data_IF_946101070207
#
_entry.id   IF_946101070207
#
_cell.length_a   1.000
_cell.length_b   1.000
_cell.length_c   1.000
_cell.angle_alpha   90.00
_cell.angle_beta   90.00
_cell.angle_gamma   90.00
#
_symmetry.space_group_name_H-M   'P 1'
#
loop_
_entity.id
_entity.type
_entity.pdbx_description
1 polymer ?
#
# COMPACT_ATOMS: atom_id res chain seq x y z
N UNK A 1 45.83 13.66 -25.83
CA UNK A 1 44.56 12.96 -26.38
C UNK A 1 43.79 11.77 -26.31
N UNK A 2 42.74 11.52 -25.65
CA UNK A 2 41.73 10.74 -25.22
C UNK A 2 40.88 10.27 -26.87
N UNK A 3 41.25 9.35 -27.31
CA UNK A 3 40.17 9.26 -28.31
C UNK A 3 38.78 9.31 -27.92
N UNK A 4 37.97 10.28 -29.36
CA UNK A 4 36.43 10.41 -29.23
C UNK A 4 35.77 9.23 -29.07
N UNK A 5 36.44 8.04 -29.91
CA UNK A 5 35.77 6.70 -30.25
C UNK A 5 35.77 6.01 -28.48
N UNK A 6 36.65 5.84 -28.14
CA UNK A 6 36.48 5.38 -26.71
C UNK A 6 35.19 5.58 -25.64
N UNK A 7 34.57 7.24 -25.46
CA UNK A 7 33.90 7.63 -24.67
C UNK A 7 32.55 7.45 -25.49
N UNK A 8 32.37 7.49 -26.61
CA UNK A 8 30.91 7.51 -27.67
C UNK A 8 30.29 5.64 -27.28
N UNK A 9 31.45 4.35 -27.25
CA UNK A 9 30.93 3.16 -27.23
C UNK A 9 30.99 3.07 -25.74
N UNK A 10 31.55 3.72 -24.73
CA UNK A 10 31.11 3.63 -22.99
C UNK A 10 29.40 4.19 -22.82
N UNK A 11 29.76 5.40 -23.64
CA UNK A 11 28.21 5.86 -23.65
C UNK A 11 27.15 5.35 -24.37
N UNK A 12 26.89 4.67 -25.28
CA UNK A 12 26.33 3.69 -25.63
C UNK A 12 25.95 2.58 -25.26
N UNK A 13 27.00 2.28 -25.12
CA UNK A 13 26.74 0.79 -23.90
C UNK A 13 25.87 0.73 -22.35
N UNK A 14 26.18 2.43 -22.18
CA UNK A 14 25.23 2.48 -20.77
C UNK A 14 24.06 3.00 -21.02
N UNK A 15 23.97 3.16 -22.40
CA UNK A 15 22.26 3.91 -22.31
C UNK A 15 21.74 2.48 -23.26
N UNK A 16 22.38 1.32 -23.89
CA UNK A 16 21.40 0.31 -24.11
C UNK A 16 21.34 -0.54 -22.75
N UNK A 17 21.85 -0.63 -22.16
CA UNK A 17 21.90 -0.90 -20.29
C UNK A 17 20.77 -0.29 -19.67
N UNK A 18 20.72 0.95 -19.75
CA UNK A 18 19.37 1.68 -18.90
C UNK A 18 18.13 1.11 -19.88
N UNK A 19 18.28 1.47 -21.12
CA UNK A 19 17.10 0.66 -22.43
C UNK A 19 16.68 -0.90 -21.58
N UNK A 20 17.37 -1.43 -21.56
CA UNK A 20 17.07 -3.07 -21.54
C UNK A 20 16.30 -3.18 -20.37
N UNK A 21 17.08 -2.73 -19.19
CA UNK A 21 16.62 -2.71 -17.55
C UNK A 21 14.89 -2.52 -17.80
N UNK A 22 15.11 -1.26 -17.82
CA UNK A 22 13.84 -0.09 -18.19
C UNK A 22 12.66 -0.96 -18.95
N UNK A 23 12.79 -1.56 -20.19
CA UNK A 23 11.94 -2.34 -21.40
C UNK A 23 11.65 -3.71 -20.28
N UNK A 24 13.08 -4.03 -19.77
CA UNK A 24 12.68 -5.52 -18.69
C UNK A 24 11.93 -5.32 -17.55
N UNK A 25 11.72 -4.43 -16.56
CA UNK A 25 10.87 -3.76 -16.02
C UNK A 25 9.43 -3.55 -16.55
N UNK A 26 9.25 -3.04 -17.60
CA UNK A 26 7.89 -2.33 -18.19
C UNK A 26 7.16 -3.91 -18.53
N UNK A 27 7.97 -4.99 -19.11
CA UNK A 27 7.56 -6.13 -19.33
C UNK A 27 7.22 -6.90 -17.77
N UNK A 28 7.67 -6.94 -16.58
CA UNK A 28 7.84 -7.21 -15.86
C UNK A 28 6.39 -6.86 -14.97
N UNK A 29 5.92 -5.50 -15.12
CA UNK A 29 4.90 -4.65 -14.94
C UNK A 29 3.61 -5.51 -15.27
N UNK A 30 3.99 -5.25 -16.83
CA UNK A 30 2.46 -6.17 -17.85
C UNK A 30 2.42 -7.69 -17.09
N UNK A 31 3.06 -7.93 -17.00
CA UNK A 31 3.39 -9.90 -16.45
C UNK A 31 2.60 -9.37 -15.25
N UNK A 32 2.80 -8.94 -14.37
CA UNK A 32 2.99 -8.73 -12.59
C UNK A 32 1.18 -8.77 -12.59
N UNK A 33 0.84 -7.29 -13.76
CA UNK A 33 -0.64 -6.05 -13.66
C UNK A 33 -1.55 -7.83 -14.28
N UNK A 34 -1.06 -8.14 -15.37
CA UNK A 34 -1.96 -8.82 -15.23
C UNK A 34 -2.31 -10.67 -15.08
N UNK A 35 -1.23 -10.67 -13.95
CA UNK A 35 -1.68 -12.21 -13.36
C UNK A 35 -2.56 -11.63 -12.41
N UNK A 36 -2.34 -10.32 -11.68
CA UNK A 36 -2.89 -10.03 -10.62
C UNK A 36 -4.43 -9.13 -10.71
N UNK A 37 -4.84 -8.46 -11.95
CA UNK A 37 -6.00 -8.66 -12.62
C UNK A 37 -6.77 -9.26 -12.81
N UNK A 38 -6.41 -10.57 -13.22
CA UNK A 38 -6.98 -12.18 -13.29
C UNK A 38 -7.13 -13.10 -12.47
N UNK A 39 -6.42 -13.24 -11.41
CA UNK A 39 -6.46 -13.11 -9.81
C UNK A 39 -7.64 -12.64 -8.91
N UNK A 40 -7.81 -11.17 -9.71
CA UNK A 40 -8.35 -9.96 -8.91
C UNK A 40 -9.95 -10.19 -9.40
N UNK A 41 -9.98 -10.45 -11.37
CA UNK A 41 -11.15 -11.26 -11.69
C UNK A 41 -12.24 -12.21 -10.44
N UNK A 42 -11.59 -13.24 -10.54
CA UNK A 42 -11.63 -14.24 -9.90
C UNK A 42 -12.44 -13.64 -8.62
N UNK A 43 -11.53 -12.81 -7.78
CA UNK A 43 -11.87 -12.70 -6.25
C UNK A 43 -13.59 -11.86 -6.28
N UNK A 44 -13.76 -10.75 -7.59
CA UNK A 44 -14.82 -10.01 -7.82
C UNK A 44 -15.62 -10.57 -7.80
N UNK A 45 -15.39 -11.70 -8.97
CA UNK A 45 -16.78 -12.74 -8.54
C UNK A 45 -17.30 -13.61 -7.98
N UNK A 46 -16.22 -14.18 -7.19
CA UNK A 46 -16.56 -14.59 -5.76
C UNK A 46 -17.37 -13.62 -4.80
N UNK A 47 -17.02 -12.73 -4.53
CA UNK A 47 -17.28 -11.32 -3.85
C UNK A 47 -18.61 -10.80 -4.46
N UNK A 48 -19.11 -11.29 -5.51
CA UNK A 48 -20.01 -11.01 -6.20
C UNK A 48 -20.16 -9.12 -6.94
N UNK A 49 -19.06 -8.94 -7.26
CA UNK A 49 -18.56 -7.38 -6.94
C UNK A 49 -18.31 -7.07 -8.45
N UNK A 50 -18.72 -5.42 -9.04
CA UNK A 50 -18.59 -5.36 -10.45
C UNK A 50 -17.37 -5.40 -10.79
N UNK A 51 -17.21 -6.06 -12.35
CA UNK A 51 -15.96 -6.35 -12.51
C UNK A 51 -15.54 -4.41 -13.10
N UNK A 52 -14.54 -4.12 -11.88
CA UNK A 52 -13.65 -2.70 -12.05
C UNK A 52 -12.63 -2.99 -12.57
N UNK A 53 -11.90 -2.59 -13.18
CA UNK A 53 -10.20 -2.92 -13.53
C UNK A 53 -9.46 -2.73 -11.66
N UNK A 54 -9.47 -1.49 -11.74
CA UNK A 54 -8.66 -1.10 -10.23
C UNK A 54 -9.23 -2.05 -9.01
N UNK A 55 -10.59 -2.22 -9.19
CA UNK A 55 -10.91 -3.15 -8.04
C UNK A 55 -10.28 -4.37 -8.23
N UNK A 56 -10.34 -5.29 -9.34
CA UNK A 56 -9.56 -6.40 -9.80
C UNK A 56 -8.05 -6.57 -9.00
N UNK A 57 -7.16 -5.48 -9.71
CA UNK A 57 -5.76 -5.43 -9.53
C UNK A 57 -5.71 -5.58 -7.44
N UNK A 58 -6.14 -4.86 -6.81
CA UNK A 58 -6.18 -4.39 -5.66
C UNK A 58 -6.77 -5.93 -4.60
N UNK A 59 -7.68 -6.66 -5.41
CA UNK A 59 -7.87 -7.39 -4.76
C UNK A 59 -7.49 -9.13 -4.99
N UNK A 60 -6.73 -8.97 -6.66
CA UNK A 60 -5.54 -9.60 -6.58
C UNK A 60 -4.19 -9.77 -6.27
N UNK A 61 -4.04 -8.30 -5.83
CA UNK A 61 -2.95 -8.40 -4.87
C UNK A 61 -3.04 -9.12 -3.81
N UNK A 62 -4.50 -8.31 -3.28
CA UNK A 62 -4.29 -9.20 -1.64
C UNK A 62 -4.75 -10.23 -1.40
N UNK A 63 -5.07 -10.88 -2.31
CA UNK A 63 -5.40 -13.06 -2.64
C UNK A 63 -3.79 -13.18 -2.95
N UNK A 64 -3.44 -12.43 -3.86
CA UNK A 64 -1.75 -13.07 -4.48
C UNK A 64 -0.99 -13.19 -2.76
N UNK A 65 -0.95 -12.43 -2.18
CA UNK A 65 -0.16 -12.10 -0.86
C UNK A 65 -0.51 -13.38 -0.01
N UNK A 66 -2.02 -13.44 0.58
CA UNK A 66 -2.35 -14.41 0.91
C UNK A 66 -2.11 -15.78 0.79
N UNK A 67 -2.36 -15.89 -0.72
CA UNK A 67 -1.95 -17.11 -1.15
C UNK A 67 -0.21 -17.45 -0.70
N UNK A 68 0.83 -16.56 -1.22
CA UNK A 68 2.12 -17.14 -0.88
C UNK A 68 2.11 -17.22 0.22
N UNK A 69 1.97 -16.45 1.44
CA UNK A 69 1.88 -16.53 2.95
C UNK A 69 1.82 -18.08 3.17
N UNK A 70 0.39 -18.24 2.84
CA UNK A 70 0.13 -19.21 3.26
C UNK A 70 0.94 -21.00 2.48
N UNK A 71 1.09 -20.56 1.20
CA UNK A 71 2.35 -21.41 0.83
C UNK A 71 3.58 -21.44 1.49
N UNK A 72 4.19 -20.19 2.14
CA UNK A 72 5.19 -20.18 2.66
C UNK A 72 5.11 -20.93 4.25
N UNK A 73 4.42 -21.31 4.44
CA UNK A 73 4.22 -21.72 5.49
C UNK A 73 4.82 -23.36 5.93
N UNK A 74 4.46 -23.89 4.37
CA UNK A 74 5.05 -25.32 4.35
C UNK A 74 6.01 -25.57 2.84
N UNK A 75 6.43 -24.39 2.67
CA UNK A 75 7.51 -24.55 1.13
C UNK A 75 8.02 -23.25 1.33
N UNK A 76 9.27 -23.21 0.65
CA UNK A 76 9.97 -22.31 0.33
C UNK A 76 9.11 -21.91 -0.77
N UNK A 77 9.78 -20.12 -0.90
CA UNK A 77 8.69 -19.15 -2.07
C UNK A 77 9.65 -19.82 -3.24
N UNK A 78 9.02 -20.67 -4.55
CA UNK A 78 9.70 -21.20 -5.09
C UNK A 78 8.93 -20.56 -6.92
N UNK A 79 9.76 -21.34 -7.75
CA UNK A 79 9.07 -21.19 -9.44
C UNK A 79 7.59 -21.88 -9.11
N UNK A 80 7.45 -22.88 -8.86
CA UNK A 80 6.44 -23.10 -8.88
C UNK A 80 5.34 -22.44 -8.31
N UNK A 81 5.08 -21.77 -7.27
CA UNK A 81 4.42 -20.86 -6.77
C UNK A 81 4.37 -19.61 -7.66
N UNK A 82 5.24 -19.13 -8.12
CA UNK A 82 5.44 -18.10 -9.17
C UNK A 82 4.31 -18.27 -10.44
N UNK A 83 4.81 -19.88 -11.05
CA UNK A 83 4.27 -19.87 -12.30
C UNK A 83 2.56 -20.26 -12.24
N UNK A 84 2.29 -21.06 -11.03
CA UNK A 84 0.76 -20.99 -10.80
C UNK A 84 -0.07 -19.90 -10.81
N UNK A 85 0.54 -18.60 -9.71
CA UNK A 85 0.05 -17.91 -9.94
C UNK A 85 -0.04 -16.90 -10.89
N UNK A 86 1.34 -16.51 -12.16
CA UNK A 86 0.83 -16.49 -13.32
C UNK A 86 -0.15 -16.53 -14.46
N UNK A 87 -0.07 -18.44 -14.38
CA UNK A 87 -1.06 -19.32 -15.08
C UNK A 87 -2.08 -18.98 -14.58
N UNK A 88 -2.83 -19.07 -13.41
CA UNK A 88 -3.97 -19.04 -12.60
C UNK A 88 -4.20 -17.17 -13.43
N UNK A 89 -3.37 -16.31 -12.83
CA UNK A 89 -3.65 -15.39 -13.26
C UNK A 89 -4.11 -14.87 -15.22
N UNK A 90 -3.14 -15.26 -15.58
CA UNK A 90 -3.70 -15.48 -17.61
C UNK A 90 -4.82 -15.80 -17.58
N UNK A 91 -5.36 -16.89 -16.82
CA UNK A 91 -6.28 -17.85 -17.01
C UNK A 91 -7.50 -16.94 -16.90
N UNK A 92 -7.30 -16.47 -15.87
CA UNK A 92 -8.62 -15.50 -15.01
C UNK A 92 -8.67 -14.56 -15.80
N UNK A 93 -7.69 -13.67 -16.38
CA UNK A 93 -7.80 -12.47 -17.64
C UNK A 93 -8.58 -13.14 -18.91
N UNK A 94 -8.29 -13.83 -19.25
CA UNK A 94 -8.80 -14.18 -20.53
C UNK A 94 -10.04 -14.81 -20.31
N UNK A 95 -10.61 -15.66 -19.26
CA UNK A 95 -11.74 -15.67 -19.33
C UNK A 95 -13.30 -15.24 -18.56
N UNK A 96 -12.51 -13.78 -18.62
CA UNK A 96 -13.31 -12.53 -17.49
C UNK A 96 -13.31 -11.87 -18.86
N UNK A 97 -14.15 -11.92 -20.19
CA UNK A 97 -14.59 -10.90 -21.14
C UNK A 97 -14.89 -9.62 -20.33
N UNK A 98 -15.68 -9.82 -19.33
CA UNK A 98 -16.68 -8.50 -18.74
C UNK A 98 -15.57 -7.56 -18.44
N UNK A 99 -14.07 -8.04 -17.65
CA UNK A 99 -13.28 -7.39 -16.84
C UNK A 99 -12.36 -6.50 -18.22
N UNK A 100 -11.88 -7.57 -19.03
CA UNK A 100 -11.19 -7.20 -20.58
C UNK A 100 -12.30 -6.13 -21.17
N UNK A 101 -13.55 -6.35 -21.23
CA UNK A 101 -14.37 -5.48 -21.57
C UNK A 101 -14.26 -3.68 -20.89
N UNK A 102 -14.45 -3.54 -19.70
CA UNK A 102 -13.74 -2.60 -18.83
C UNK A 102 -12.63 -2.03 -18.75
N UNK A 103 -11.84 -2.45 -18.98
CA UNK A 103 -10.49 -2.65 -18.98
C UNK A 103 -10.05 -1.21 -20.57
N UNK A 104 -10.46 -2.23 -21.23
CA UNK A 104 -10.67 -1.09 -22.89
C UNK A 104 -11.58 -0.11 -22.81
N UNK A 105 -12.77 -0.27 -22.16
CA UNK A 105 -13.44 0.85 -21.76
C UNK A 105 -13.26 1.72 -21.47
N UNK A 106 -12.49 1.78 -20.46
CA UNK A 106 -12.08 2.92 -19.64
C UNK A 106 -10.11 3.32 -20.12
N UNK A 107 -9.57 2.12 -20.87
CA UNK A 107 -8.52 3.42 -21.69
C UNK A 107 -9.06 4.21 -22.99
N UNK A 108 -10.13 3.27 -23.66
CA UNK A 108 -10.71 4.31 -24.66
C UNK A 108 -11.36 5.54 -24.24
N UNK A 109 -11.98 6.17 -23.07
CA UNK A 109 -12.17 7.04 -22.67
C UNK A 109 -11.41 8.28 -21.86
N UNK A 110 -10.22 7.40 -21.61
CA UNK A 110 -9.15 8.57 -21.60
C UNK A 110 -8.57 9.31 -23.07
N UNK A 111 -8.76 10.72 -22.34
CA UNK A 111 -8.51 11.54 -23.19
C UNK A 111 -7.07 11.47 -24.06
N UNK A 112 -6.63 12.29 -24.52
CA UNK A 112 -4.88 12.62 -25.04
C UNK A 112 -4.30 12.87 -24.13
N UNK A 113 -4.55 13.77 -23.37
CA UNK A 113 -3.70 14.77 -22.17
C UNK A 113 -3.37 13.68 -21.66
N UNK A 114 -4.56 12.97 -20.75
CA UNK A 114 -3.89 11.70 -19.93
C UNK A 114 -3.20 10.64 -20.50
N UNK A 115 -3.55 10.20 -21.70
CA UNK A 115 -3.18 9.11 -21.94
C UNK A 115 -0.95 9.40 -22.13
N UNK A 116 -0.41 10.91 -22.77
CA UNK A 116 0.27 11.44 -22.57
C UNK A 116 0.76 11.60 -21.53
N UNK A 117 0.46 11.96 -20.42
CA UNK A 117 0.87 11.86 -19.02
C UNK A 117 0.83 10.95 -18.12
N UNK A 118 0.04 9.74 -18.58
CA UNK A 118 0.23 8.28 -17.85
C UNK A 118 1.46 7.60 -18.59
N UNK A 119 1.68 7.54 -20.23
CA UNK A 119 3.00 7.20 -21.03
C UNK A 119 4.28 7.60 -20.33
N UNK A 120 4.04 9.22 -20.27
CA UNK A 120 5.57 9.73 -19.62
C UNK A 120 5.94 9.06 -18.19
N UNK A 121 4.82 9.64 -17.21
CA UNK A 121 5.01 8.86 -15.70
C UNK A 121 5.45 7.57 -16.02
N UNK A 122 4.54 6.45 -16.97
CA UNK A 122 5.56 5.38 -16.81
C UNK A 122 6.71 4.83 -17.27
N UNK A 123 6.80 5.89 -18.32
CA UNK A 123 8.53 5.73 -18.84
C UNK A 123 9.06 6.65 -17.71
N UNK A 124 8.90 7.61 -17.60
CA UNK A 124 9.58 7.94 -15.92
C UNK A 124 10.26 6.65 -14.79
N UNK A 125 8.78 6.06 -14.64
CA UNK A 125 8.96 5.47 -13.28
C UNK A 125 9.55 4.03 -13.60
N UNK A 126 9.93 3.72 -15.15
CA UNK A 126 10.45 2.11 -15.89
C UNK A 126 12.14 2.61 -15.25
N UNK A 127 12.38 3.56 -15.86
CA UNK A 127 13.84 4.58 -15.70
C UNK A 127 14.39 4.75 -14.20
N UNK A 128 13.20 5.30 -12.95
CA UNK A 128 13.42 5.31 -11.96
C UNK A 128 13.76 3.91 -10.94
N UNK A 129 13.03 2.57 -11.70
CA UNK A 129 12.77 1.28 -11.31
C UNK A 129 14.22 0.93 -11.61
N UNK A 130 14.54 1.25 -12.78
CA UNK A 130 16.36 0.61 -13.14
C UNK A 130 17.61 1.44 -12.47
N UNK A 131 17.13 1.93 -11.56
CA UNK A 131 18.48 2.45 -10.49
C UNK A 131 19.02 1.67 -9.65
N UNK A 132 19.31 2.31 -9.00
CA UNK A 132 20.71 1.72 -7.38
C UNK A 132 19.51 1.02 -6.39
N UNK A 133 19.61 0.08 -5.95
CA UNK A 133 18.72 0.10 -4.47
C UNK A 133 19.73 1.14 -3.39
N UNK A 134 18.74 2.34 -2.79
CA UNK A 134 19.40 3.27 -2.05
C UNK A 134 18.42 2.82 -0.91
N UNK A 135 17.55 2.29 -0.78
CA UNK A 135 16.94 1.79 0.30
C UNK A 135 17.26 1.17 1.92
N UNK A 136 17.55 2.08 2.44
CA UNK A 136 18.13 1.50 3.56
C UNK A 136 17.86 0.00 4.53
N UNK A 137 16.69 0.09 4.54
CA UNK A 137 15.85 -1.44 5.14
C UNK A 137 16.38 -2.35 4.57
N UNK A 138 16.57 -2.60 2.76
CA UNK A 138 16.51 -3.71 1.73
C UNK A 138 17.97 -4.11 2.39
N UNK A 139 19.36 -3.28 2.63
CA UNK A 139 20.66 -3.70 2.85
C UNK A 139 20.52 -4.12 4.36
N UNK A 140 20.08 -3.57 5.34
CA UNK A 140 19.88 -4.03 6.60
C UNK A 140 19.01 -5.52 6.60
N UNK A 141 18.13 -5.91 6.30
CA UNK A 141 17.60 -6.69 6.48
C UNK A 141 16.43 -7.12 5.17
N UNK A 142 15.72 -6.89 4.95
CA UNK A 142 15.16 -6.89 3.80
C UNK A 142 15.52 -8.11 2.76
N UNK A 143 16.83 -7.81 2.00
CA UNK A 143 17.58 -8.61 1.13
C UNK A 143 17.60 -10.40 1.57
N UNK A 144 18.21 -10.04 2.79
CA UNK A 144 18.16 -11.42 3.76
C UNK A 144 16.88 -11.81 3.95
N UNK A 145 15.73 -11.27 4.42
CA UNK A 145 14.74 -11.31 4.68
C UNK A 145 13.89 -12.61 3.31
N UNK A 146 13.86 -11.70 2.30
CA UNK A 146 13.79 -12.62 0.97
C UNK A 146 14.47 -13.62 0.95
N UNK A 147 16.10 -13.50 0.80
CA UNK A 147 16.59 -15.07 0.68
C UNK A 147 15.68 -16.13 1.52
N UNK A 148 15.56 -16.10 2.60
CA UNK A 148 14.90 -17.24 3.92
C UNK A 148 13.86 -17.19 3.37
N UNK A 149 13.21 -16.50 2.65
CA UNK A 149 11.82 -16.83 2.31
C UNK A 149 12.05 -17.98 0.69
N UNK A 150 12.97 -17.49 0.05
CA UNK A 150 13.30 -18.20 -1.16
C UNK A 150 13.88 -19.98 -1.12
N UNK A 151 14.80 -19.87 0.44
CA UNK A 151 15.30 -21.21 0.57
C UNK A 151 14.84 -22.26 1.46
N UNK A 152 13.98 -21.45 2.27
CA UNK A 152 13.03 -22.22 3.35
C UNK A 152 11.81 -22.07 3.01
N UNK A 153 10.97 -23.32 4.10
CA UNK A 153 9.38 -22.56 4.21
C UNK A 153 9.76 -21.54 5.75
N UNK A 154 8.70 -21.31 6.37
CA UNK A 154 8.89 -20.30 7.23
C UNK A 154 9.19 -21.27 8.67
N UNK A 155 10.13 -20.76 9.24
CA UNK A 155 11.48 -21.16 9.85
C UNK A 155 11.11 -20.73 11.13
N UNK A 156 11.12 -21.72 12.64
CA UNK A 156 10.55 -20.95 14.00
C UNK A 156 11.56 -20.52 14.50
N UNK A 157 11.45 -19.55 15.04
CA UNK A 157 11.89 -18.94 15.96
C UNK A 157 13.34 -17.97 14.81
N UNK A 158 13.00 -17.34 13.46
CA UNK A 158 14.27 -17.03 13.25
C UNK A 158 14.16 -15.75 13.78
N UNK A 159 13.92 -14.56 14.41
CA UNK A 159 13.67 -13.94 15.12
C UNK A 159 14.94 -14.00 15.98
N UNK A 160 15.31 -14.85 16.62
CA UNK A 160 16.14 -15.19 17.71
C UNK A 160 17.60 -15.04 17.01
N UNK A 161 17.82 -15.58 15.75
CA UNK A 161 18.75 -15.20 15.14
C UNK A 161 19.06 -13.80 15.15
N UNK A 162 18.40 -13.26 14.73
CA UNK A 162 18.37 -11.63 14.65
C UNK A 162 17.58 -10.79 14.46
N UNK A 163 17.10 -9.93 15.84
CA UNK A 163 15.00 -9.58 15.69
C UNK A 163 14.43 -8.93 14.86
N UNK A 164 15.40 -8.12 13.23
CA UNK A 164 14.71 -7.98 12.15
C UNK A 164 14.28 -8.83 11.26
N UNK A 165 14.66 -10.17 11.71
CA UNK A 165 14.06 -11.68 10.56
C UNK A 165 13.08 -11.86 11.84
N UNK A 166 12.27 -11.05 12.73
CA UNK A 166 11.22 -11.13 13.22
C UNK A 166 10.12 -9.85 12.40
N UNK A 167 10.34 -9.45 11.80
CA UNK A 167 9.40 -7.83 11.08
C UNK A 167 8.90 -8.37 9.85
N UNK A 168 7.38 -8.98 10.27
CA UNK A 168 6.72 -9.76 9.58
C UNK A 168 5.98 -8.39 8.94
N UNK A 169 5.96 -9.32 6.84
CA UNK A 169 5.67 -8.25 6.05
C UNK A 169 5.25 -9.29 5.01
N UNK A 170 3.92 -9.26 4.25
CA UNK A 170 3.24 -9.65 3.55
C UNK A 170 4.10 -9.10 2.18
N UNK A 171 4.57 -8.07 2.09
CA UNK A 171 5.71 -7.47 0.96
C UNK A 171 6.43 -8.71 0.31
N UNK A 172 7.34 -9.05 1.43
CA UNK A 172 8.44 -9.79 1.26
C UNK A 172 8.26 -11.56 0.46
N UNK A 173 6.51 -12.13 0.62
CA UNK A 173 6.70 -13.19 0.15
C UNK A 173 6.75 -12.50 -1.99
N UNK A 174 5.89 -11.57 -1.92
CA UNK A 174 5.25 -10.62 -2.95
C UNK A 174 6.77 -10.17 -3.61
N UNK A 175 7.59 -10.02 -3.16
CA UNK A 175 8.96 -9.66 -3.79
C UNK A 175 9.79 -11.11 -3.87
N UNK A 176 9.47 -12.06 -3.01
CA UNK A 176 10.80 -13.00 -3.10
C UNK A 176 9.73 -14.30 -4.47
N UNK A 177 9.05 -14.04 -4.72
CA UNK A 177 8.35 -14.47 -5.54
C UNK A 177 8.89 -14.27 -7.27
N UNK A 178 9.16 -13.32 -7.52
CA UNK A 178 10.19 -12.58 -8.60
C UNK A 178 11.63 -12.71 -8.30
N UNK A 179 12.19 -13.49 -7.41
CA UNK A 179 13.82 -14.51 -7.90
C UNK A 179 13.85 -15.32 -8.26
N UNK A 180 12.49 -15.75 -9.48
CA UNK A 180 12.79 -17.25 -10.20
C UNK A 180 12.68 -16.81 -11.52
N UNK A 181 13.09 -17.34 -12.53
CA UNK A 181 12.72 -16.99 -13.87
C UNK A 181 13.66 -15.42 -14.51
N UNK A 182 13.09 -15.43 -15.52
CA UNK A 182 13.36 -14.09 -16.50
C UNK A 182 13.28 -13.12 -15.34
N UNK A 183 12.51 -12.66 -14.02
CA UNK A 183 12.20 -11.96 -13.45
C UNK A 183 13.44 -11.94 -12.56
N UNK A 184 13.73 -12.67 -11.74
CA UNK A 184 14.76 -12.64 -10.90
C UNK A 184 16.00 -11.84 -10.65
N UNK A 185 16.81 -11.08 -12.20
CA UNK A 185 17.35 -9.85 -12.30
C UNK A 185 16.44 -8.58 -12.00
N UNK A 186 15.55 -8.53 -11.91
CA UNK A 186 14.33 -7.45 -11.54
C UNK A 186 13.69 -7.67 -9.97
N UNK A 187 14.02 -8.29 -9.32
CA UNK A 187 13.33 -8.91 -8.25
C UNK A 187 12.53 -7.62 -7.58
N UNK A 188 14.06 -6.87 -7.11
CA UNK A 188 13.48 -5.41 -6.02
C UNK A 188 13.41 -4.17 -6.83
N UNK A 189 12.97 -4.43 -8.13
CA UNK A 189 12.55 -3.15 -8.96
C UNK A 189 10.98 -3.43 -9.91
N UNK A 190 10.23 -4.51 -9.26
CA UNK A 190 9.05 -4.28 -9.56
C UNK A 190 7.79 -4.06 -8.99
N UNK A 191 7.75 -4.29 -7.93
CA UNK A 191 6.44 -3.82 -7.05
C UNK A 191 6.18 -2.76 -6.75
N UNK A 192 7.34 -1.92 -6.29
CA UNK A 192 6.93 -0.46 -5.73
C UNK A 192 6.58 0.28 -6.94
N UNK A 193 7.44 0.63 -8.06
CA UNK A 193 7.05 1.19 -9.09
C UNK A 193 6.24 0.39 -10.11
N UNK A 194 5.63 -0.70 -9.92
CA UNK A 194 3.92 -0.90 -10.39
C UNK A 194 3.12 -0.32 -9.50
N UNK A 195 3.02 -0.35 -7.94
CA UNK A 195 2.15 0.31 -7.29
C UNK A 195 1.72 1.81 -7.37
N UNK A 196 2.82 2.10 -7.73
CA UNK A 196 3.48 3.39 -7.95
C UNK A 196 2.60 4.52 -9.00
N UNK A 197 2.97 3.42 -10.22
CA UNK A 197 2.29 3.49 -11.89
C UNK A 197 0.33 3.37 -11.24
N UNK A 198 0.27 2.22 -10.97
CA UNK A 198 -1.48 1.85 -10.58
C UNK A 198 -2.35 3.13 -9.68
N UNK A 199 -1.50 3.89 -8.70
CA UNK A 199 -1.46 5.11 -8.10
C UNK A 199 -2.07 6.23 -8.77
N UNK A 200 -1.42 6.55 -10.08
CA UNK A 200 -0.85 7.60 -11.00
C UNK A 200 -2.10 7.13 -11.35
N UNK A 201 -2.67 5.75 -12.34
CA UNK A 201 -4.02 5.40 -13.22
C UNK A 201 -5.15 6.28 -12.04
N UNK A 202 -5.58 5.80 -11.24
CA UNK A 202 -6.48 6.01 -10.38
C UNK A 202 -6.43 7.84 -9.66
N UNK A 203 -5.03 8.58 -9.75
CA UNK A 203 -5.20 10.04 -9.34
C UNK A 203 -5.01 11.09 -10.75
N UNK A 204 -4.68 10.68 -12.12
CA UNK A 204 -4.33 11.24 -13.06
C UNK A 204 -6.18 11.48 -13.98
N UNK A 205 -6.80 10.42 -13.96
CA UNK A 205 -8.41 10.67 -14.50
C UNK A 205 -9.43 12.05 -13.53
N UNK A 206 -9.27 11.55 -12.23
CA UNK A 206 -9.86 12.53 -11.29
C UNK A 206 -9.85 13.99 -11.51
N UNK A 207 -8.01 13.95 -11.72
CA UNK A 207 -7.75 15.17 -11.74
C UNK A 207 -8.32 15.74 -13.25
N UNK A 208 -7.78 15.41 -14.10
CA UNK A 208 -8.11 15.43 -15.83
C UNK A 208 -10.07 16.02 -15.34
N UNK A 209 -11.12 14.81 -15.23
CA UNK A 209 -12.61 15.83 -15.38
C UNK A 209 -12.42 16.86 -13.99
N UNK A 210 -11.83 17.05 -13.39
CA UNK A 210 -11.78 18.44 -12.53
C UNK A 210 -11.06 19.60 -13.55
N UNK A 211 -10.28 19.29 -14.24
CA UNK A 211 -9.54 20.69 -15.03
C UNK A 211 -10.60 20.88 -16.24
N UNK A 212 -11.44 19.56 -17.19
CA UNK A 212 -12.31 19.68 -17.83
C UNK A 212 -13.86 20.15 -17.15
N UNK A 213 -14.01 20.60 -15.98
CA UNK A 213 -14.81 21.05 -15.34
C UNK A 213 -16.02 20.11 -15.51
N UNK A 214 -15.93 18.79 -15.98
CA UNK A 214 -16.73 17.87 -15.68
C UNK A 214 -17.40 17.23 -14.52
N UNK A 215 -16.56 17.03 -13.14
CA UNK A 215 -16.73 16.54 -12.12
C UNK A 215 -16.07 17.83 -11.18
N UNK A 216 -17.22 17.87 -10.08
CA UNK A 216 -16.88 18.86 -9.34
C UNK A 216 -17.05 17.95 -7.67
N UNK A 217 -16.55 16.60 -7.37
CA UNK A 217 -17.20 15.63 -6.27
C UNK A 217 -15.58 16.07 -5.44
N UNK A 218 -16.00 16.38 -4.13
CA UNK A 218 -15.22 15.62 -3.08
C UNK A 218 -13.90 14.46 -2.77
N UNK A 219 -14.67 13.63 -3.78
CA UNK A 219 -13.41 12.56 -4.16
C UNK A 219 -12.70 12.62 -4.93
N UNK A 220 -12.71 13.45 -6.40
CA UNK A 220 -11.96 13.60 -7.45
C UNK A 220 -10.77 15.21 -7.12
N UNK A 221 -11.31 15.77 -5.98
CA UNK A 221 -10.70 17.09 -5.32
C UNK A 221 -9.66 16.13 -4.37
N UNK A 222 -10.52 15.20 -3.69
CA UNK A 222 -9.32 14.62 -2.61
C UNK A 222 -8.31 13.48 -3.20
N UNK A 223 -8.48 13.06 -4.62
CA UNK A 223 -7.50 12.39 -5.51
C UNK A 223 -6.83 13.29 -6.24
N UNK A 224 -7.06 14.63 -5.81
CA UNK A 224 -5.76 15.82 -7.01
C UNK A 224 -5.20 16.12 -5.77
N UNK A 225 -5.82 15.95 -4.49
CA UNK A 225 -4.62 16.64 -3.70
C UNK A 225 -3.53 15.31 -3.69
N UNK A 226 -4.12 13.98 -3.66
CA UNK A 226 -2.87 12.73 -3.89
C UNK A 226 -2.02 12.88 -4.87
N UNK A 227 -2.09 14.17 -6.04
CA UNK A 227 -0.80 14.34 -7.16
C UNK A 227 0.32 14.89 -6.30
N UNK A 228 0.38 15.30 -5.27
CA UNK A 228 1.15 15.96 -4.68
C UNK A 228 2.35 14.86 -3.88
N UNK A 229 1.81 13.99 -3.56
CA UNK A 229 2.50 12.75 -2.82
C UNK A 229 3.24 11.83 -3.82
N UNK A 230 2.34 11.47 -5.26
CA UNK A 230 2.04 11.08 -6.03
C UNK A 230 4.04 11.40 -6.65
N UNK A 231 4.15 12.89 -7.27
CA UNK A 231 4.91 13.62 -7.53
C UNK A 231 6.28 13.52 -7.12
N UNK A 232 5.94 13.54 -5.15
CA UNK A 232 7.44 12.73 -4.46
C UNK A 232 7.63 11.39 -4.36
N UNK A 233 6.57 10.73 -5.01
CA UNK A 233 6.97 8.90 -5.04
C UNK A 233 7.53 8.76 -6.37
N UNK A 234 7.37 9.42 -7.22
CA UNK A 234 8.25 9.62 -8.78
C UNK A 234 9.30 9.71 -8.43
N UNK A 235 9.52 11.18 -8.42
CA UNK A 235 10.67 12.02 -7.98
C UNK A 235 11.95 10.99 -7.17
N UNK A 236 11.69 10.88 -6.08
CA UNK A 236 12.23 9.56 -5.29
C UNK A 236 13.65 9.02 -5.67
N UNK A 237 14.09 8.52 -4.78
CA UNK A 237 14.96 7.25 -5.42
C UNK A 237 14.85 6.24 -4.68
N UNK A 238 13.79 5.85 -3.94
CA UNK A 238 13.94 4.23 -2.76
C UNK A 238 12.74 3.82 -3.63
N UNK A 239 12.33 3.74 -4.87
CA UNK A 239 11.27 2.57 -5.38
C UNK A 239 12.40 1.36 -6.21
N UNK A 240 12.94 1.11 -5.35
CA UNK A 240 14.55 -0.18 -6.03
C UNK A 240 14.68 -0.69 -4.43
N UNK A 241 13.40 -2.35 -4.07
CA UNK A 241 14.44 -2.35 -2.72
C UNK A 241 12.72 -2.83 -2.34
N UNK A 242 12.98 -2.83 -0.55
CA UNK A 242 12.08 -3.62 0.15
C UNK A 242 11.11 -2.75 1.05
N UNK A 243 10.94 -1.75 0.67
CA UNK A 243 10.45 -0.90 1.60
C UNK A 243 8.78 -1.19 1.48
N UNK A 244 8.00 -1.03 2.96
CA UNK A 244 7.42 -1.46 3.45
C UNK A 244 6.12 -0.70 3.34
N UNK A 245 7.30 0.76 3.91
CA UNK A 245 6.23 1.92 3.97
C UNK A 245 5.49 2.53 2.82
N UNK A 246 5.99 2.75 1.65
CA UNK A 246 5.61 3.37 0.74
C UNK A 246 4.10 2.39 0.34
N UNK A 247 4.23 0.89 0.05
CA UNK A 247 2.91 0.48 -0.66
C UNK A 247 1.86 0.44 0.71
N UNK A 248 2.71 0.68 2.16
CA UNK A 248 1.03 0.45 2.86
C UNK A 248 0.83 1.93 3.12
N UNK A 249 1.38 2.94 2.87
CA UNK A 249 0.87 4.44 2.58
C UNK A 249 -0.38 4.34 1.44
N UNK A 250 0.35 4.04 0.38
CA UNK A 250 -0.48 3.43 -1.05
C UNK A 250 -1.81 3.23 -1.23
N UNK A 251 -1.88 2.05 -0.03
CA UNK A 251 -2.79 1.19 0.07
C UNK A 251 -3.70 1.43 1.60
N UNK A 252 -3.05 2.42 2.24
CA UNK A 252 -4.04 3.20 3.38
C UNK A 252 -4.58 4.70 2.92
N UNK A 253 -3.95 5.19 1.23
CA UNK A 253 -4.75 6.40 0.87
C UNK A 253 -5.89 5.76 0.09
N UNK A 254 -5.52 5.07 -0.29
CA UNK A 254 -6.70 4.39 -1.62
C UNK A 254 -7.59 3.94 -0.56
N UNK A 255 -7.71 2.77 0.47
CA UNK A 255 -8.86 2.96 1.66
C UNK A 255 -9.63 4.17 2.19
N UNK A 256 -8.96 4.97 2.51
CA UNK A 256 -9.41 6.07 2.60
C UNK A 256 -10.24 6.97 1.68
N UNK A 257 -9.41 6.88 0.41
CA UNK A 257 -10.35 7.61 -0.57
C UNK A 257 -11.63 6.73 -0.78
N UNK A 258 -11.57 5.28 -0.96
CA UNK A 258 -12.86 4.55 -1.24
C UNK A 258 -13.60 4.39 0.09
N UNK A 259 -13.71 4.87 1.18
CA UNK A 259 -14.39 5.21 2.18
C UNK A 259 -14.56 6.86 2.29
N UNK A 260 -13.87 7.51 1.56
CA UNK A 260 -14.49 8.99 1.82
C UNK A 260 -16.02 8.97 0.79
N UNK A 261 -15.38 7.90 -0.21
CA UNK A 261 -16.36 8.27 -1.81
C UNK A 261 -18.16 7.29 -0.94
N UNK A 262 -17.52 6.63 -0.47
CA UNK A 262 -18.64 5.48 0.17
C UNK A 262 -19.61 6.29 1.03
N UNK A 263 -18.83 7.65 1.51
CA UNK A 263 -19.68 8.17 3.02
C UNK A 263 -19.79 9.93 2.70
N UNK A 264 -19.41 10.40 1.36
CA UNK A 264 -20.06 11.52 1.30
C UNK A 264 -21.30 11.63 -0.05
N UNK A 265 -21.92 10.77 0.62
CA UNK A 265 -23.77 11.23 -0.57
C UNK A 265 -23.29 11.05 -2.22
N UNK A 266 -21.99 10.62 -2.76
CA UNK A 266 -22.03 10.07 -3.99
C UNK A 266 -22.72 8.80 -4.17
N UNK A 267 -23.40 8.43 -3.07
CA UNK A 267 -23.90 6.99 -3.00
C UNK A 267 -25.66 7.02 -4.09
N UNK A 268 -25.83 8.11 -3.70
CA UNK A 268 -26.84 8.31 -4.79
C UNK A 268 -26.87 8.77 -6.42
N UNK A 269 -25.84 8.99 -6.67
CA UNK A 269 -25.14 8.81 -7.94
C UNK A 269 -24.36 7.61 -8.56
N UNK A 270 -23.83 6.81 -7.68
CA UNK A 270 -23.33 5.79 -8.00
C UNK A 270 -23.78 4.43 -7.39
N UNK A 271 -25.05 4.46 -7.05
CA UNK A 271 -25.74 3.70 -6.20
C UNK A 271 -25.03 2.60 -5.85
N UNK A 272 -25.97 1.71 -4.58
CA UNK A 272 -25.37 0.61 -3.56
C UNK A 272 -24.88 -0.11 -3.87
N UNK A 273 -24.70 -1.06 -4.85
CA UNK A 273 -23.86 -1.90 -5.37
C UNK A 273 -22.52 -1.46 -5.51
N UNK A 274 -22.04 -0.02 -6.26
CA UNK A 274 -20.96 0.29 -6.45
C UNK A 274 -20.98 0.81 -5.08
N UNK A 275 -21.04 1.83 -3.91
CA UNK A 275 -20.48 1.72 -2.50
C UNK A 275 -20.44 0.63 -1.96
N UNK A 276 -20.85 -0.61 -1.99
CA UNK A 276 -20.60 -1.49 -1.05
C UNK A 276 -19.53 -2.44 -1.72
N UNK A 277 -19.04 -2.18 -3.29
CA UNK A 277 -18.04 -2.50 -4.14
C UNK A 277 -16.81 -1.84 -2.88
N UNK A 278 -16.99 -0.66 -2.92
CA UNK A 278 -15.32 0.56 -2.72
C UNK A 278 -15.56 0.07 -1.22
N UNK A 279 -16.63 -0.04 -0.26
CA UNK A 279 -16.54 -0.50 1.00
C UNK A 279 -15.65 -1.80 0.87
N UNK A 280 -15.57 -2.95 0.56
CA UNK A 280 -15.48 -4.14 0.64
C UNK A 280 -13.96 -4.37 -0.05
N UNK A 281 -14.00 -3.61 -1.14
CA UNK A 281 -12.45 -3.20 -1.31
C UNK A 281 -11.48 -2.16 -0.44
N UNK A 282 -11.69 -1.47 0.41
CA UNK A 282 -11.13 -0.57 1.39
C UNK A 282 -10.82 -1.35 2.65
N UNK A 283 -11.62 -2.68 2.72
CA UNK A 283 -11.43 -3.60 3.88
C UNK A 283 -10.65 -4.31 3.79
N UNK A 284 -10.29 -4.64 2.17
CA UNK A 284 -8.94 -5.84 1.66
C UNK A 284 -7.89 -4.85 1.47
N UNK A 285 -7.86 -3.39 0.80
CA UNK A 285 -6.60 -2.69 1.15
C UNK A 285 -6.52 -2.23 2.53
N UNK A 286 -7.44 -2.21 3.85
CA UNK A 286 -6.88 -1.84 5.00
C UNK A 286 -6.44 -3.09 5.67
N UNK A 287 -6.09 -4.30 5.23
CA UNK A 287 -6.23 -5.75 5.46
C UNK A 287 -4.10 -6.24 5.16
N UNK A 288 -4.71 -5.99 3.72
CA UNK A 288 -2.94 -5.78 3.50
C UNK A 288 -2.18 -3.99 3.28
N UNK A 289 -2.45 -3.58 3.85
CA UNK A 289 -1.72 -2.31 4.66
C UNK A 289 -1.46 -2.73 6.09
N UNK A 290 -2.18 -3.40 6.72
CA UNK A 290 -1.39 -3.84 8.34
C UNK A 290 -0.95 -5.26 7.99
N UNK A 291 -0.70 -6.15 7.17
CA UNK A 291 0.49 -7.03 6.57
C UNK A 291 1.53 -6.38 5.96
N UNK A 292 1.52 -5.25 5.52
CA UNK A 292 2.90 -5.23 4.78
C UNK A 292 3.44 -3.98 5.94
N UNK A 293 2.65 -3.14 6.72
CA UNK A 293 3.25 -2.22 8.08
C UNK A 293 2.36 -2.63 8.83
N UNK A 294 2.70 -2.87 10.21
CA UNK A 294 1.88 -2.95 11.90
C UNK A 294 1.70 -1.39 12.31
N UNK A 295 2.29 -0.44 11.56
CA UNK A 295 2.01 0.72 11.88
C UNK A 295 0.21 1.27 11.81
N UNK A 296 -0.07 0.52 10.41
CA UNK A 296 -1.52 1.41 9.75
C UNK A 296 -2.61 0.12 10.69
N UNK A 297 -2.57 -0.77 11.54
CA UNK A 297 -3.57 -1.08 12.44
C UNK A 297 -4.11 -0.56 12.88
N UNK A 298 -4.07 0.66 13.91
CA UNK A 298 -5.09 1.16 14.25
C UNK A 298 -5.83 2.18 13.00
N UNK A 299 -5.56 2.29 12.16
CA UNK A 299 -6.28 3.23 11.42
C UNK A 299 -7.35 1.81 10.32
N UNK A 300 -6.58 0.88 10.42
CA UNK A 300 -7.40 0.09 9.71
C UNK A 300 -8.50 -0.93 10.90
N UNK A 301 -8.35 -0.69 12.47
CA UNK A 301 -9.27 -1.39 13.30
C UNK A 301 -10.54 -0.20 13.14
N UNK A 302 -9.89 1.24 13.09
CA UNK A 302 -11.43 1.83 13.58
C UNK A 302 -12.09 2.30 12.03
N UNK A 303 -11.28 2.03 10.46
CA UNK A 303 -12.15 2.13 9.83
C UNK A 303 -12.73 1.33 9.54
N UNK A 304 -12.50 -0.22 9.83
CA UNK A 304 -13.05 -1.42 9.96
C UNK A 304 -14.56 -0.93 10.39
N UNK A 305 -14.24 -0.66 12.03
CA UNK A 305 -15.74 -0.49 12.39
C UNK A 305 -16.72 0.55 11.75
N UNK A 306 -16.43 1.47 11.56
CA UNK A 306 -16.59 2.76 10.69
C UNK A 306 -17.71 2.32 9.19
N UNK A 307 -16.62 0.97 8.55
CA UNK A 307 -17.46 0.44 7.34
C UNK A 307 -18.56 -0.30 7.68
N UNK A 308 -18.32 -1.05 8.99
CA UNK A 308 -19.25 -2.12 8.77
C UNK A 308 -20.36 -1.33 9.34
N UNK A 309 -20.54 0.08 10.44
CA UNK A 309 -21.45 0.90 10.28
C UNK A 309 -22.11 1.11 9.39
N UNK A 310 -21.52 1.72 8.40
CA UNK A 310 -21.99 1.84 7.32
C UNK A 310 -22.37 1.18 6.32
N UNK A 311 -22.26 -0.03 6.37
CA UNK A 311 -22.37 -1.43 5.93
C UNK A 311 -24.22 -1.70 6.79
N UNK A 312 -24.12 -1.67 7.43
CA UNK A 312 -25.31 -1.42 8.46
C UNK A 312 -26.38 -0.65 7.99
N UNK A 313 -25.77 0.83 8.04
CA UNK A 313 -26.91 1.47 8.13
C UNK A 313 -26.99 1.62 6.71
N UNK A 314 -26.52 1.35 5.43
CA UNK A 314 -26.94 0.72 3.58
C UNK A 314 -28.29 -0.21 3.60
N UNK A 315 -27.91 -1.82 4.83
CA UNK A 315 -28.89 -2.84 4.76
C UNK A 315 -29.88 -2.41 5.57
N UNK A 316 -30.24 -1.34 6.26
CA UNK A 316 -31.78 -1.18 6.62
C UNK A 316 -32.86 -1.06 5.12
N UNK A 317 -32.67 -1.44 4.25
CA UNK A 317 -32.87 -1.14 2.77
C UNK A 317 -33.71 -2.58 2.00
N UNK A 318 -32.52 -3.32 2.13
CA UNK A 318 -32.73 -4.67 1.06
C UNK A 318 -32.62 -6.14 1.91
N UNK A 319 -32.63 -7.31 1.28
CA UNK A 319 -32.62 -8.95 1.55
C UNK A 319 -31.52 -9.64 1.77
N UNK A 320 -30.25 -9.35 0.70
CA UNK A 320 -29.13 -9.54 0.51
C UNK A 320 -27.95 -9.90 1.64
N UNK A 321 -28.52 -9.23 2.91
CA UNK A 321 -27.73 -8.22 3.62
C UNK A 321 -26.37 -9.18 4.58
N UNK A 322 -27.18 -10.18 4.87
CA UNK A 322 -25.84 -11.25 5.82
C UNK A 322 -24.81 -11.65 4.81
N UNK A 323 -24.79 -11.83 3.86
CA UNK A 323 -23.72 -12.11 3.16
C UNK A 323 -22.73 -10.98 2.50
N UNK A 324 -23.30 -9.88 2.76
CA UNK A 324 -22.08 -8.42 2.22
C UNK A 324 -21.18 -8.43 3.43
N UNK A 325 -22.11 -8.01 4.70
CA UNK A 325 -21.23 -8.58 6.54
C UNK A 325 -20.36 -9.50 6.08
N UNK A 326 -20.85 -10.58 5.83
CA UNK A 326 -19.66 -11.64 6.33
C UNK A 326 -19.02 -11.45 5.77
N UNK A 327 -18.67 -11.06 4.01
CA UNK A 327 -18.15 -10.73 3.36
C UNK A 327 -16.67 -9.63 3.66
N UNK A 328 -17.42 -8.98 4.30
CA UNK A 328 -16.44 -7.79 5.16
C UNK A 328 -15.36 -8.22 6.35
N UNK A 329 -16.45 -9.13 7.39
CA UNK A 329 -15.84 -10.44 8.08
C UNK A 329 -14.59 -11.27 7.63
N UNK A 330 -15.01 -12.20 6.15
CA UNK A 330 -14.17 -13.05 5.80
C UNK A 330 -12.93 -12.61 5.46
N UNK A 331 -13.03 -11.36 4.44
CA UNK A 331 -11.59 -10.67 3.51
C UNK A 331 -10.42 -10.45 4.85
N UNK A 332 -10.92 -9.55 6.37
CA UNK A 332 -9.47 -9.57 6.81
C UNK A 332 -8.96 -11.12 7.35
N UNK A 333 -9.90 -11.85 7.29
CA UNK A 333 -9.79 -13.68 7.92
C UNK A 333 -8.66 -13.53 7.06
N UNK A 334 -9.00 -14.10 5.97
CA UNK A 334 -8.20 -14.10 5.03
C UNK A 334 -6.75 -13.57 4.41
N UNK A 335 -6.95 -12.74 5.06
CA UNK A 335 -5.55 -11.67 4.71
C UNK A 335 -4.51 -11.69 5.72
N UNK A 336 -4.85 -11.55 7.35
CA UNK A 336 -4.48 -11.74 8.07
C UNK A 336 -4.21 -12.74 8.95
N UNK A 337 -4.90 -13.58 8.88
CA UNK A 337 -4.41 -15.12 9.55
C UNK A 337 -2.96 -15.47 9.12
N UNK A 338 -3.19 -15.61 7.58
CA UNK A 338 -1.90 -16.56 7.38
C UNK A 338 -0.66 -16.03 8.00
N UNK A 339 -0.43 -14.14 7.78
CA UNK A 339 0.64 -13.52 8.40
C UNK A 339 0.50 -13.45 9.72
N UNK A 340 -0.88 -13.63 10.70
CA UNK A 340 -0.29 -14.05 12.27
C UNK A 340 0.33 -14.88 11.85
N UNK A 341 -0.17 -15.95 11.45
CA UNK A 341 0.64 -17.22 11.26
C UNK A 341 2.04 -17.62 11.71
N UNK A 342 2.68 -16.94 10.31
CA UNK A 342 3.76 -16.50 10.21
C UNK A 342 4.57 -15.98 11.04
N UNK A 343 4.35 -14.26 11.73
CA UNK A 343 4.52 -13.68 12.82
C UNK A 343 4.50 -15.11 14.02
N UNK A 344 3.95 -15.65 14.32
CA UNK A 344 3.79 -17.03 15.67
C UNK A 344 5.19 -17.90 15.36
N UNK A 345 4.73 -17.89 14.05
CA UNK A 345 6.42 -19.34 13.54
C UNK A 345 7.85 -18.32 13.60
N UNK A 346 7.93 -17.11 13.21
CA UNK A 346 9.22 -16.84 13.46
C UNK A 346 9.80 -15.91 14.35
N UNK A 347 8.55 -15.46 15.39
CA UNK A 347 8.75 -15.19 16.88
C UNK A 347 8.56 -15.62 18.18
N UNK A 348 7.45 -16.30 17.72
CA UNK A 348 6.35 -16.51 18.93
C UNK A 348 4.87 -15.77 18.55
N UNK A 349 5.11 -14.52 18.48
CA UNK A 349 4.35 -13.62 18.75
C UNK A 349 3.72 -13.12 17.24
N UNK A 350 2.17 -12.71 17.37
CA UNK A 350 1.85 -12.81 16.04
C UNK A 350 2.26 -11.38 15.13
N UNK A 351 2.31 -10.19 15.79
CA UNK A 351 2.80 -9.39 15.00
C UNK A 351 4.00 -8.41 15.80
N UNK A 352 4.72 -9.33 15.83
CA UNK A 352 6.57 -8.55 16.34
C UNK A 352 6.72 -7.27 15.81
N UNK A 353 7.61 -6.31 16.27
CA UNK A 353 8.08 -6.46 17.65
C UNK A 353 6.56 -6.05 19.16
N UNK A 354 5.89 -6.44 18.66
CA UNK A 354 4.59 -6.61 19.42
C UNK A 354 4.70 -7.49 20.83
N UNK A 355 4.86 -7.65 22.13
CA UNK A 355 4.88 -8.99 22.51
C UNK A 355 3.54 -9.28 23.38
N UNK A 356 2.43 -8.58 23.08
CA UNK A 356 0.77 -9.21 22.53
C UNK A 356 0.74 -10.33 22.36
N UNK A 357 0.05 -11.00 22.56
CA UNK A 357 -0.38 -12.61 22.18
C UNK A 357 0.09 -13.36 22.18
N UNK A 358 1.52 -13.53 22.64
CA UNK A 358 2.81 -13.88 22.44
C UNK A 358 2.16 -15.70 23.14
N UNK A 359 2.48 -16.89 22.27
CA UNK A 359 2.20 -17.78 22.55
C UNK A 359 3.50 -18.49 23.38
N UNK A 360 3.21 -20.04 24.44
CA UNK A 360 4.14 -20.38 24.76
C UNK A 360 4.84 -21.52 24.32
N UNK A 361 5.60 -21.65 23.23
CA UNK A 361 6.52 -22.00 22.39
C UNK A 361 7.85 -21.77 22.36
N UNK A 362 9.03 -23.02 22.35
CA UNK A 362 10.25 -23.27 22.59
C UNK A 362 11.25 -21.94 22.04
N UNK A 363 10.82 -22.07 21.00
CA UNK A 363 11.43 -20.36 19.82
C UNK A 363 10.72 -19.15 20.16
N UNK A 364 9.92 -18.94 20.73
CA UNK A 364 9.27 -17.85 21.30
C UNK A 364 10.50 -16.54 21.45
N UNK A 365 10.73 -15.69 20.90
CA UNK A 365 11.51 -14.34 21.42
C UNK A 365 11.39 -14.15 22.92
N UNK A 366 12.78 -14.20 23.58
CA UNK A 366 12.32 -13.32 25.11
C UNK A 366 11.69 -12.45 25.08
N UNK A 367 10.52 -11.64 25.79
CA UNK A 367 9.83 -10.91 26.50
C UNK A 367 10.53 -9.49 26.36
N UNK A 368 11.80 -9.58 27.11
CA UNK A 368 13.27 -8.25 27.33
C UNK A 368 13.59 -8.14 25.85
N UNK A 369 14.00 -9.14 25.25
CA UNK A 369 14.84 -8.57 23.67
C UNK A 369 13.15 -8.39 22.59
N UNK A 370 12.39 -8.76 22.99
CA UNK A 370 10.57 -7.95 22.15
C UNK A 370 11.02 -6.59 22.87
N UNK A 371 10.77 -6.41 23.84
CA UNK A 371 11.08 -4.63 24.64
C UNK A 371 11.80 -4.13 24.30
N UNK A 372 13.15 -4.62 24.14
CA UNK A 372 14.41 -3.91 23.31
C UNK A 372 14.42 -3.49 22.35
N UNK A 373 13.71 -4.58 21.27
CA UNK A 373 13.62 -3.94 19.48
C UNK A 373 12.27 -3.02 19.35
N UNK A 374 11.60 -2.98 20.47
CA UNK A 374 10.57 -2.08 20.56
C UNK A 374 10.73 -0.92 20.95
N UNK A 375 11.58 -0.93 21.83
CA UNK A 375 12.04 0.65 22.62
C UNK A 375 13.02 1.47 21.32
N UNK A 376 13.59 0.34 20.68
CA UNK A 376 14.87 0.49 19.39
C UNK A 376 14.39 1.34 18.47
N UNK A 377 12.93 1.04 18.10
CA UNK A 377 12.21 1.20 16.70
C UNK A 377 11.53 2.49 17.55
N UNK A 378 11.15 2.71 18.62
CA UNK A 378 10.72 3.72 18.79
C UNK A 378 11.52 5.10 18.89
N UNK A 379 12.68 4.65 19.42
CA UNK A 379 13.79 5.52 19.78
C UNK A 379 13.99 6.12 18.46
N UNK A 380 14.48 5.24 17.33
CA UNK A 380 14.58 5.76 16.10
C UNK A 380 13.36 6.52 15.36
N UNK A 381 12.48 6.57 15.69
CA UNK A 381 11.32 7.41 15.37
C UNK A 381 11.12 8.58 15.90
N UNK A 382 11.56 8.86 16.90
CA UNK A 382 11.53 10.31 17.97
C UNK A 382 12.68 11.27 17.48
N UNK A 383 13.89 10.38 17.96
CA UNK A 383 15.32 11.08 17.60
C UNK A 383 16.51 9.95 16.78
N UNK A 384 16.55 9.78 15.26
CA UNK A 384 16.78 8.87 14.78
C UNK A 384 18.49 9.48 15.25
N UNK A 385 19.27 8.41 14.98
CA UNK A 385 20.85 8.33 15.04
C UNK A 385 21.07 8.61 16.63
N UNK A 386 20.21 9.18 17.11
CA UNK A 386 20.54 9.27 18.78
C UNK A 386 20.69 8.10 19.90
N UNK A 387 21.48 8.35 21.46
CA UNK A 387 20.80 7.69 22.09
C UNK A 387 19.79 7.11 22.71
N UNK A 388 18.93 5.74 23.19
CA UNK A 388 17.60 5.88 23.83
C UNK A 388 17.78 6.04 24.99
N UNK A 389 18.22 7.39 25.97
CA UNK A 389 17.97 8.17 26.84
C UNK A 389 17.46 9.62 26.12
N UNK A 390 18.01 10.05 24.90
CA UNK A 390 17.66 11.20 24.07
C UNK A 390 15.96 10.66 23.62
N UNK A 391 15.73 9.65 23.46
CA UNK A 391 14.07 9.31 22.55
C UNK A 391 13.32 9.12 24.09
N UNK A 392 13.84 8.74 25.30
CA UNK A 392 12.69 8.87 26.74
C UNK A 392 12.24 10.22 26.94
N UNK A 393 11.23 9.94 27.85
CA UNK A 393 10.33 11.65 28.09
C UNK A 393 10.17 12.47 27.28
N UNK A 394 9.87 13.59 27.03
CA UNK A 394 9.19 15.01 26.42
C UNK A 394 11.05 15.62 26.08
N UNK A 395 12.39 15.21 26.12
CA UNK A 395 13.49 15.92 25.35
C UNK A 395 13.19 15.84 23.96
N UNK A 396 12.78 14.57 23.47
CA UNK A 396 13.03 14.43 21.92
C UNK A 396 11.76 15.31 21.30
N UNK A 397 10.90 15.74 22.17
CA UNK A 397 9.95 16.60 21.29
C UNK A 397 10.45 17.42 20.11
N UNK A 398 11.18 18.45 20.84
CA UNK A 398 11.58 19.57 20.11
C UNK A 398 12.25 19.25 19.31
N UNK A 399 13.35 18.78 19.32
CA UNK A 399 14.52 17.98 18.11
C UNK A 399 13.48 17.17 16.98
N UNK A 400 12.29 16.78 17.71
CA UNK A 400 11.55 15.71 16.58
C UNK A 400 11.18 16.94 15.59
N UNK A 401 10.08 17.90 16.35
CA UNK A 401 9.50 19.28 15.71
C UNK A 401 10.23 19.91 14.89
N UNK A 402 11.37 20.09 15.16
CA UNK A 402 12.12 20.85 13.92
C UNK A 402 12.73 19.87 12.71
N UNK A 403 12.92 18.57 12.84
CA UNK A 403 13.46 17.81 11.72
C UNK A 403 11.57 17.67 10.74
N UNK A 404 10.56 17.68 11.66
CA UNK A 404 9.81 17.60 11.33
C UNK A 404 8.69 18.46 10.31
N UNK A 405 8.87 19.56 11.22
CA UNK A 405 8.99 20.32 10.16
C UNK A 405 9.89 21.38 8.78
N UNK A 406 10.97 20.73 9.03
CA UNK A 406 12.07 20.87 8.12
C UNK A 406 11.56 20.09 6.73
N UNK A 407 11.26 18.52 7.32
CA UNK A 407 10.31 17.80 5.70
C UNK A 407 9.52 18.66 5.54
N UNK A 408 9.25 19.39 4.45
CA UNK A 408 8.24 20.32 4.05
C UNK A 408 7.27 18.69 3.29
N UNK A 409 7.90 17.93 2.77
CA UNK A 409 7.19 17.05 1.59
C UNK A 409 5.80 16.03 2.86
N UNK A 410 6.72 15.75 3.92
CA UNK A 410 6.46 14.51 4.27
C UNK A 410 5.31 14.94 5.82
N UNK A 411 5.72 16.20 6.31
CA UNK A 411 5.03 16.89 7.04
C UNK A 411 3.96 18.10 6.86
N UNK A 412 5.10 19.17 6.44
CA UNK A 412 4.47 20.93 6.42
C UNK A 412 3.46 20.91 5.76
N UNK A 413 3.64 20.56 4.01
CA UNK A 413 2.77 20.61 3.40
C UNK A 413 0.92 19.51 3.43
N UNK A 414 1.38 18.24 3.67
CA UNK A 414 -0.17 17.87 4.52
C UNK A 414 -1.06 18.93 5.27
N UNK A 415 0.21 19.10 6.63
CA UNK A 415 -1.14 19.85 7.79
C UNK A 415 -1.32 20.89 7.05
N UNK A 416 -0.80 22.00 5.99
CA UNK A 416 -0.98 23.20 5.14
C UNK A 416 -2.19 23.16 4.63
N UNK A 417 -2.63 21.87 3.77
CA UNK A 417 -3.56 20.95 3.26
C UNK A 417 -4.65 21.07 4.05
N UNK A 418 -4.41 20.10 5.33
CA UNK A 418 -5.45 20.10 6.06
C UNK A 418 -5.79 21.41 6.67
N UNK A 419 -4.72 22.11 7.44
CA UNK A 419 -5.68 23.33 7.84
C UNK A 419 -6.32 24.16 6.98
N UNK A 420 -6.03 24.29 5.58
CA UNK A 420 -6.86 25.12 4.41
C UNK A 420 -8.10 24.22 4.14
N UNK A 421 -7.76 23.19 4.17
CA UNK A 421 -9.14 22.24 4.59
C UNK A 421 -10.29 22.53 5.23
N UNK A 422 -9.73 22.54 6.31
CA UNK A 422 -10.26 22.93 7.75
C UNK A 422 -11.39 24.12 7.69
N UNK A 423 -10.16 25.06 7.54
CA UNK A 423 -10.58 26.73 7.02
C UNK A 423 -12.13 26.93 6.25
N UNK A 424 -11.74 26.11 5.42
CA UNK A 424 -12.67 26.03 4.09
C UNK A 424 -14.28 25.54 4.58
N UNK A 425 -13.82 24.48 5.03
CA UNK A 425 -15.53 23.70 5.48
C UNK A 425 -15.84 24.97 6.46
N UNK A 426 -14.72 25.39 7.77
CA UNK A 426 -15.54 26.36 8.93
C UNK A 426 -16.28 27.92 8.34
N UNK A 427 -15.53 28.37 6.81
CA UNK A 427 -15.52 29.38 6.03
C UNK A 427 -17.14 28.98 5.22
N UNK A 428 -17.39 28.04 5.13
CA UNK A 428 -18.50 27.90 3.86
C UNK A 428 -20.02 27.09 4.81
N UNK A 429 -19.47 26.84 5.81
CA UNK A 429 -20.41 26.42 6.86
C UNK A 429 -21.27 27.62 7.51
N UNK A 430 -20.22 28.75 7.99
CA UNK A 430 -20.91 29.85 8.78
C UNK A 430 -21.42 30.78 7.34
N UNK A 431 -21.29 30.59 6.14
CA UNK A 431 -22.12 31.64 4.83
C UNK A 431 -23.04 30.77 4.36
N UNK A 432 -23.60 29.12 3.96
CA UNK A 432 -24.69 28.62 3.67
C UNK A 432 -25.56 28.36 4.24
N UNK A 433 -25.29 28.82 5.89
CA UNK A 433 -26.06 28.23 6.75
C UNK A 433 -26.38 26.53 6.93
N UNK A 434 -25.82 25.83 6.58
CA UNK A 434 -25.42 24.58 6.20
C UNK A 434 -24.81 23.74 7.63
N UNK A 435 -26.38 23.04 7.77
CA UNK A 435 -25.82 22.20 9.13
C UNK A 435 -24.88 21.11 9.11
N UNK A 436 -23.47 21.74 9.65
CA UNK A 436 -22.56 20.78 9.82
C UNK A 436 -22.90 19.14 10.28
N UNK A 437 -22.92 18.33 9.20
CA UNK A 437 -23.36 16.77 9.54
C UNK A 437 -22.18 15.84 9.67
N UNK A 438 -21.89 15.72 10.78
CA UNK A 438 -21.20 14.82 12.01
C UNK A 438 -21.08 13.43 10.70
N UNK A 439 -22.01 13.14 9.64
CA UNK A 439 -21.70 12.23 8.91
C UNK A 439 -20.77 12.30 8.15
N UNK A 440 -21.12 13.44 7.56
CA UNK A 440 -19.56 13.82 6.63
C UNK A 440 -18.20 14.05 6.84
N UNK A 441 -17.54 13.89 8.19
CA UNK A 441 -16.66 14.26 8.93
C UNK A 441 -16.40 12.29 9.54
N UNK A 442 -17.15 11.42 9.64
CA UNK A 442 -16.48 10.66 9.91
C UNK A 442 -15.91 9.48 9.02
N UNK A 443 -15.60 9.67 7.78
CA UNK A 443 -14.12 9.22 7.54
C UNK A 443 -12.97 10.00 7.91
N UNK A 444 -12.99 10.84 8.62
CA UNK A 444 -12.09 11.54 9.26
C UNK A 444 -11.57 11.01 10.87
N UNK A 445 -12.20 9.55 11.48
CA UNK A 445 -11.86 9.48 12.60
C UNK A 445 -10.97 8.54 12.33
N UNK A 446 -11.18 7.82 11.72
CA UNK A 446 -9.94 6.71 11.80
C UNK A 446 -8.55 7.20 11.34
N UNK A 447 -8.46 8.41 10.60
CA UNK A 447 -7.22 9.39 10.33
C UNK A 447 -6.87 9.92 11.32
N UNK A 448 -7.79 10.91 12.03
CA UNK A 448 -7.07 11.06 13.47
C UNK A 448 -6.79 10.69 14.66
N UNK A 449 -7.43 9.45 14.98
CA UNK A 449 -7.39 8.94 15.87
C UNK A 449 -5.87 7.81 15.41
N UNK A 450 -5.17 7.31 14.54
CA UNK A 450 -4.59 6.80 13.75
C UNK A 450 -3.32 7.92 13.89
N UNK A 451 -3.32 8.78 13.75
CA UNK A 451 -2.43 10.07 13.22
C UNK A 451 -1.75 10.32 15.52
N UNK A 452 -2.86 10.60 15.87
CA UNK A 452 -2.52 10.33 17.28
C UNK A 452 -1.50 9.37 17.77
N UNK A 453 -2.11 7.79 17.37
CA UNK A 453 -1.68 6.65 17.89
C UNK A 453 -0.25 6.74 17.24
N UNK A 454 0.21 6.76 16.29
CA UNK A 454 1.55 7.28 14.85
C UNK A 454 1.95 8.26 16.09
N UNK A 455 1.65 9.48 16.23
CA UNK A 455 2.69 10.03 17.06
C UNK A 455 3.01 9.38 18.35
N UNK A 456 2.11 9.03 19.09
CA UNK A 456 2.46 8.05 20.59
C UNK A 456 3.17 6.82 20.04
N UNK A 457 3.48 6.18 19.29
CA UNK A 457 3.84 4.73 19.39
C UNK A 457 5.42 5.03 18.92
N UNK A 458 5.41 5.34 17.24
CA UNK A 458 6.24 6.17 16.63
C UNK A 458 6.64 7.14 15.36
N UNK A 459 6.53 8.21 15.99
CA UNK A 459 6.14 9.09 15.13
C UNK A 459 7.16 9.74 14.02
N UNK A 460 7.94 8.51 13.32
CA UNK A 460 8.16 8.64 12.23
C UNK A 460 7.78 8.81 10.82
N UNK A 461 8.31 9.95 10.15
CA UNK A 461 7.30 10.31 9.27
C UNK A 461 6.81 9.60 7.91
N UNK A 462 7.95 8.50 7.67
CA UNK A 462 7.79 7.55 6.59
C UNK A 462 6.98 6.81 7.43
N UNK A 463 6.40 6.47 8.74
CA UNK A 463 5.68 5.64 9.28
C UNK A 463 3.78 5.95 8.88
N UNK A 464 3.83 7.63 8.77
CA UNK A 464 2.80 8.41 8.85
C UNK A 464 2.11 8.78 7.72
N UNK A 465 3.16 8.58 6.82
CA UNK A 465 2.57 9.56 5.44
C UNK A 465 1.66 9.33 4.73
N UNK A 466 0.67 7.91 4.73
CA UNK A 466 -0.86 7.50 4.73
C UNK A 466 -1.79 8.50 5.27
N UNK A 467 -1.43 9.07 6.66
CA UNK A 467 -2.44 9.45 7.49
C UNK A 467 -2.16 10.59 7.83
N UNK A 468 -1.36 11.18 7.36
CA UNK A 468 -0.54 13.27 6.84
C UNK A 468 -1.30 13.23 5.49
N UNK A 469 -1.11 12.66 4.61
CA UNK A 469 -1.82 12.84 3.43
C UNK A 469 -3.33 12.68 3.25
N UNK A 470 -3.92 11.49 4.16
CA UNK A 470 -5.24 11.02 4.18
C UNK A 470 -5.95 12.21 5.33
N UNK A 471 -5.71 12.62 5.83
CA UNK A 471 -6.21 14.21 7.14
C UNK A 471 -6.63 15.45 6.03
#
# INVERSE_FOLDING_TARGET
>A
MIAPHSVTISFLTRSMILLTLASSVLGGWLLCASALLGIGAIALRCLRLPMIPINAFWLGLAASASILEVYHLVRPVDSAIGLSLLVFGIAGLASNRALVGALLGDLRRLDRASIVLLLAILAILAVRSSGPCEHYDTGLYGAATVRWLVSYPALPGLANLHGRFGFNSALFPLVAVLQHGFLAPLTFRIIEGLLVFVAACLIVAPCVRLLHRESNSPSDWFAAVLLIPLTFWILRGDLVGTNTDLPASILSLFAIHYIFRAFNFETALIGATSTTSDLLVAVALLSLAVTFKLSTAVLATIAWGLILYQLRSLHLLSSDNKRVYNRALVIPLLVLTPWIAHGLILSGYPAYPSSVLGIPVDWRVPVESVNLVRAGVRAWARAPFSSLEAATGFHWLCGWFHQARADRQGFALPLLIAALGCFSIVATSRHEQTRFSTARCAPLFPVVIGLGSWFYLAPALRFGEGLLWGL
#
